data_IF_878361348270
#
_entry.id   IF_878361348270
#
_cell.length_a   1.000
_cell.length_b   1.000
_cell.length_c   1.000
_cell.angle_alpha   90.00
_cell.angle_beta   90.00
_cell.angle_gamma   90.00
#
_symmetry.space_group_name_H-M   'P 1'
#
loop_
_entity.id
_entity.type
_entity.pdbx_description
1 polymer ?
#
# COMPACT_ATOMS: atom_id res chain seq x y z
N UNK A 1 1.45 -2.43 -12.29
CA UNK A 1 0.71 -1.58 -11.57
C UNK A 1 1.33 0.06 -11.13
N UNK A 2 0.71 0.93 -10.80
CA UNK A 2 1.29 2.27 -10.64
C UNK A 2 1.63 2.44 -9.21
N UNK A 3 2.43 3.21 -8.57
CA UNK A 3 3.28 3.42 -7.61
C UNK A 3 2.23 3.94 -6.17
N UNK A 4 1.13 5.03 -6.65
CA UNK A 4 0.41 4.74 -6.05
C UNK A 4 -1.10 4.00 -5.60
N UNK A 5 -1.10 3.12 -6.79
CA UNK A 5 -1.94 1.73 -6.46
C UNK A 5 -1.24 1.20 -4.91
N UNK A 6 -0.01 0.66 -5.58
CA UNK A 6 0.64 0.24 -4.62
C UNK A 6 0.77 0.71 -3.24
N UNK A 7 0.78 1.77 -2.60
CA UNK A 7 0.98 2.46 -1.74
C UNK A 7 -0.91 2.23 -0.90
N UNK A 8 -1.37 2.47 -1.74
CA UNK A 8 -2.79 1.85 -1.19
C UNK A 8 -3.08 0.66 -0.70
N UNK A 9 -2.74 0.18 -1.32
CA UNK A 9 -2.92 -1.17 -0.90
C UNK A 9 -2.19 -1.50 0.05
N UNK A 10 -1.28 -1.17 0.53
CA UNK A 10 -0.08 -1.02 2.01
C UNK A 10 -0.99 -0.04 2.89
N UNK A 11 -1.61 0.88 2.71
CA UNK A 11 -2.44 1.55 3.38
C UNK A 11 -4.29 0.77 4.36
N UNK A 12 -4.55 0.82 2.67
CA UNK A 12 -6.00 -0.70 3.28
C UNK A 12 -5.29 -1.55 3.90
N UNK A 13 -4.44 -2.35 3.71
CA UNK A 13 -4.29 -3.19 4.65
C UNK A 13 -3.72 -2.55 6.30
N UNK A 14 -3.35 -1.83 6.20
CA UNK A 14 -2.29 -1.38 7.79
C UNK A 14 -3.19 -0.33 8.57
N UNK A 15 -4.14 0.71 7.38
CA UNK A 15 -4.96 1.19 8.38
C UNK A 15 -6.99 0.78 8.42
N UNK A 16 -7.06 -0.02 7.24
CA UNK A 16 -8.42 -0.05 7.37
C UNK A 16 -8.57 -1.70 7.14
N UNK A 17 -7.25 -2.37 8.31
CA UNK A 17 -7.61 -4.08 8.14
C UNK A 17 -8.55 -4.50 7.45
N UNK A 18 -8.32 -4.56 6.07
CA UNK A 18 -8.36 -5.62 4.48
C UNK A 18 -7.77 -6.16 4.72
N UNK A 19 -8.22 -7.18 4.28
CA UNK A 19 -7.63 -8.98 3.84
C UNK A 19 -7.30 -8.66 1.84
N UNK A 20 -6.41 -8.89 1.87
CA UNK A 20 -5.48 -9.14 0.55
C UNK A 20 -6.38 -9.58 -0.63
N UNK A 21 -7.55 -10.37 -0.46
CA UNK A 21 -8.36 -10.84 -1.17
C UNK A 21 -9.58 -9.59 -1.29
N UNK A 22 -10.03 -8.82 -0.49
CA UNK A 22 -10.38 -7.30 -0.55
C UNK A 22 -10.25 -6.24 -0.91
N UNK A 23 -8.70 -6.12 -1.01
CA UNK A 23 -8.20 -5.14 -1.96
C UNK A 23 -7.82 -5.78 -3.46
N UNK A 24 -7.73 -6.64 -3.58
CA UNK A 24 -7.31 -7.29 -4.90
C UNK A 24 -9.02 -7.19 -5.51
N UNK A 25 -10.04 -7.66 -4.75
CA UNK A 25 -10.88 -7.30 -5.85
C UNK A 25 -11.46 -5.53 -5.75
N UNK A 26 -11.32 -5.04 -4.50
CA UNK A 26 -11.40 -3.54 -5.07
C UNK A 26 -10.70 -2.73 -6.07
N UNK A 27 -9.45 -3.51 -6.28
CA UNK A 27 -8.43 -2.65 -7.55
C UNK A 27 -8.39 -3.51 -9.12
N UNK A 28 -9.50 -4.24 -9.11
CA UNK A 28 -9.98 -4.77 -10.33
C UNK A 28 -9.72 -6.28 -10.48
N UNK A 29 -9.98 -7.18 -9.52
CA UNK A 29 -10.18 -8.63 -9.44
C UNK A 29 -9.03 -9.13 -9.40
N UNK A 30 -7.86 -8.28 -9.23
CA UNK A 30 -6.35 -8.91 -9.38
C UNK A 30 -6.25 -10.25 -8.48
N UNK A 31 -5.36 -11.01 -8.90
CA UNK A 31 -4.64 -12.33 -8.08
C UNK A 31 -4.31 -11.63 -6.67
N UNK A 32 -4.37 -12.38 -5.50
CA UNK A 32 -3.94 -11.83 -4.16
C UNK A 32 -2.52 -11.88 -4.35
N UNK A 33 -2.14 -12.58 -4.92
CA UNK A 33 -0.66 -12.96 -4.88
C UNK A 33 0.29 -11.72 -5.87
N UNK A 34 -0.57 -10.94 -6.08
CA UNK A 34 0.11 -9.30 -7.46
C UNK A 34 -0.10 -8.28 -5.94
N UNK A 35 -1.22 -8.25 -5.20
CA UNK A 35 -1.11 -7.07 -4.31
C UNK A 35 -0.25 -7.58 -3.42
N UNK A 36 0.20 -9.30 -2.66
CA UNK A 36 1.54 -8.97 -2.02
C UNK A 36 2.32 -8.39 -2.20
N UNK A 37 2.83 -9.19 -3.73
CA UNK A 37 4.32 -8.63 -4.68
C UNK A 37 3.84 -6.87 -4.02
N UNK A 38 3.07 -6.12 -4.63
CA UNK A 38 2.85 -4.53 -4.55
C UNK A 38 2.84 -4.18 -3.40
N UNK A 39 2.56 -4.99 -1.86
CA UNK A 39 2.61 -4.42 -0.90
C UNK A 39 4.02 -4.46 0.06
N UNK A 40 4.89 -5.96 -0.73
CA UNK A 40 6.33 -5.65 -0.29
C UNK A 40 6.91 -5.31 -0.93
N UNK A 41 6.70 -4.93 -1.97
CA UNK A 41 7.83 -3.77 -2.91
C UNK A 41 7.78 -2.24 -2.27
N UNK A 42 6.30 -1.76 -2.41
CA UNK A 42 5.93 -0.72 -0.83
C UNK A 42 7.14 -0.58 -0.13
N UNK A 43 6.62 -1.53 0.81
CA UNK A 43 7.34 -1.73 2.40
C UNK A 43 8.83 -1.73 2.02
N UNK A 44 9.51 -2.39 1.18
CA UNK A 44 11.06 -2.51 0.93
C UNK A 44 11.43 -1.03 0.45
N UNK A 45 10.60 -0.13 -0.52
CA UNK A 45 10.58 0.67 -0.53
C UNK A 45 10.97 1.93 0.60
N UNK A 46 10.25 2.24 1.17
CA UNK A 46 9.60 2.73 2.38
C UNK A 46 10.75 2.45 3.46
N UNK A 47 11.52 1.09 3.29
CA UNK A 47 12.33 1.37 3.69
C UNK A 47 14.16 1.73 3.54
N UNK A 48 14.26 1.46 1.97
CA UNK A 48 15.75 1.91 1.27
C UNK A 48 15.37 3.68 0.68
N UNK A 49 13.75 4.16 0.70
CA UNK A 49 13.89 5.52 0.11
C UNK A 49 13.61 6.35 0.96
N UNK A 50 14.34 7.19 1.45
CA UNK A 50 13.95 8.20 2.80
C UNK A 50 12.65 9.29 2.19
N UNK A 51 12.68 9.67 1.18
CA UNK A 51 11.69 10.69 0.52
C UNK A 51 10.85 10.26 0.48
N UNK A 52 10.46 8.52 0.10
CA UNK A 52 8.93 8.21 -0.08
C UNK A 52 8.43 7.52 1.24
N UNK A 53 9.01 7.53 2.09
CA UNK A 53 9.28 7.24 3.41
C UNK A 53 8.38 8.51 4.23
N UNK A 54 9.29 9.40 3.50
CA UNK A 54 8.73 10.81 4.94
C UNK A 54 7.29 11.48 4.01
N UNK A 55 7.54 10.85 2.37
CA UNK A 55 6.32 11.58 2.00
C UNK A 55 4.37 10.41 2.27
N UNK A 56 5.24 9.15 2.60
CA UNK A 56 4.19 8.06 3.00
C UNK A 56 3.46 8.45 4.31
N UNK A 57 4.69 9.42 5.96
CA UNK A 57 4.73 9.36 6.70
C UNK A 57 3.61 10.95 6.97
N UNK A 58 3.64 11.91 6.15
CA UNK A 58 3.13 12.73 5.51
C UNK A 58 1.54 12.61 5.31
N UNK A 59 1.33 11.77 4.05
CA UNK A 59 0.08 10.98 4.08
C UNK A 59 -0.36 10.64 5.31
N UNK A 60 -0.16 9.95 5.97
CA UNK A 60 -0.43 9.58 6.78
C UNK A 60 -0.60 10.18 7.70
N UNK A 61 -0.03 11.31 8.51
CA UNK A 61 -0.37 11.98 9.23
C UNK A 61 -2.00 13.10 9.10
N UNK A 62 -1.44 13.48 7.40
CA UNK A 62 -2.90 14.03 6.85
C UNK A 62 -4.05 13.17 7.06
N UNK A 63 -4.24 11.90 7.24
CA UNK A 63 -4.95 10.75 7.22
C UNK A 63 -6.18 10.85 8.17
N UNK A 64 -5.32 11.47 9.50
CA UNK A 64 -6.07 11.78 10.56
C UNK A 64 -5.86 10.73 11.64
N UNK A 65 -5.30 9.70 11.23
CA UNK A 65 -4.97 8.50 12.21
C UNK A 65 -3.50 8.40 12.83
#
# INVERSE_FOLDING_TARGET
MTQSRQILMLLAKKYFGWTLEKIGDYFGGKNHASVIYAINNVEKKLKTDGDMAHDYQVFVDRLGK
#
